data_IF_608930321665
#
_entry.id   IF_608930321665
#
_cell.length_a   1.000
_cell.length_b   1.000
_cell.length_c   1.000
_cell.angle_alpha   90.00
_cell.angle_beta   90.00
_cell.angle_gamma   90.00
#
_symmetry.space_group_name_H-M   'P 1'
#
loop_
_entity.id
_entity.type
_entity.pdbx_description
1 polymer ?
#
# COMPACT_ATOMS: atom_id res chain seq x y z
N UNK A 1 51.02 23.58 -41.43
CA UNK A 1 52.08 23.28 -40.17
C UNK A 1 51.13 24.44 -39.38
N UNK A 2 50.37 23.57 -37.92
CA UNK A 2 50.71 22.19 -36.90
C UNK A 2 51.27 23.04 -35.65
N UNK A 3 50.40 22.73 -34.51
CA UNK A 3 49.68 21.35 -34.18
C UNK A 3 49.02 21.94 -32.55
N UNK A 4 47.97 21.88 -32.27
CA UNK A 4 48.07 20.59 -31.21
C UNK A 4 48.71 20.25 -30.00
N UNK A 5 48.53 20.96 -28.69
CA UNK A 5 48.25 20.53 -27.33
C UNK A 5 48.07 21.11 -26.14
N UNK A 6 47.97 21.01 -24.93
CA UNK A 6 46.94 19.85 -24.53
C UNK A 6 46.26 20.39 -23.27
N UNK A 7 45.46 19.69 -22.96
CA UNK A 7 44.22 19.87 -22.12
C UNK A 7 43.89 18.64 -21.25
N UNK A 8 43.57 18.20 -20.37
CA UNK A 8 43.92 18.23 -19.36
C UNK A 8 44.16 16.93 -18.43
N UNK A 9 45.01 16.93 -17.19
CA UNK A 9 45.01 15.76 -16.23
C UNK A 9 44.20 14.51 -15.63
N UNK A 10 43.13 15.27 -16.34
CA UNK A 10 41.32 14.10 -15.69
C UNK A 10 40.99 12.97 -16.57
N UNK A 11 41.50 12.48 -17.64
CA UNK A 11 41.82 11.39 -18.50
C UNK A 11 42.46 10.29 -18.11
N UNK A 12 43.40 10.15 -16.59
CA UNK A 12 44.16 9.09 -16.20
C UNK A 12 43.51 8.30 -14.86
N UNK A 13 42.67 9.02 -14.50
CA UNK A 13 41.58 8.69 -13.36
C UNK A 13 40.44 7.83 -13.32
N UNK A 14 40.10 8.15 -15.19
CA UNK A 14 38.69 7.74 -14.94
C UNK A 14 39.30 6.40 -16.15
N UNK A 15 40.45 5.94 -16.28
CA UNK A 15 40.85 5.30 -16.86
C UNK A 15 41.33 3.76 -15.59
N UNK A 16 41.69 4.04 -14.43
CA UNK A 16 42.03 3.46 -13.46
C UNK A 16 40.20 2.98 -12.59
N UNK A 17 39.72 3.94 -12.43
CA UNK A 17 38.26 3.38 -11.75
C UNK A 17 37.68 2.29 -12.80
N UNK A 18 38.19 2.40 -14.35
CA UNK A 18 37.31 1.71 -15.50
C UNK A 18 38.09 0.11 -14.85
N UNK A 19 39.03 0.09 -15.06
CA UNK A 19 39.83 -1.18 -14.98
C UNK A 19 39.73 -1.83 -13.85
N UNK A 20 39.80 -0.88 -12.67
CA UNK A 20 38.95 -1.78 -11.29
C UNK A 20 37.99 -2.30 -11.43
N UNK A 21 36.76 -1.35 -12.09
CA UNK A 21 34.97 -2.16 -12.14
C UNK A 21 34.98 -2.78 -12.96
N UNK A 22 35.76 -3.48 -13.69
CA UNK A 22 36.07 -4.50 -15.10
C UNK A 22 36.50 -5.92 -14.56
N UNK A 23 37.88 -5.65 -13.53
CA UNK A 23 38.41 -6.92 -12.50
C UNK A 23 37.13 -7.36 -11.91
N UNK A 24 36.67 -6.72 -11.19
CA UNK A 24 35.17 -7.12 -10.28
C UNK A 24 34.31 -7.78 -10.82
N UNK A 25 33.80 -7.34 -12.03
CA UNK A 25 33.10 -7.85 -13.28
C UNK A 25 33.29 -9.64 -13.84
N UNK A 26 35.02 -9.71 -13.85
CA UNK A 26 35.28 -10.67 -14.28
C UNK A 26 35.66 -11.74 -13.47
N UNK A 27 35.53 -11.71 -12.05
CA UNK A 27 35.59 -12.36 -10.83
C UNK A 27 34.39 -12.73 -10.35
N UNK A 28 33.33 -12.73 -10.86
CA UNK A 28 32.01 -12.87 -10.21
C UNK A 28 31.32 -14.05 -10.35
N UNK A 29 32.52 -15.18 -12.09
CA UNK A 29 31.86 -16.06 -12.51
C UNK A 29 32.65 -17.41 -12.14
N UNK A 30 33.52 -17.42 -10.73
CA UNK A 30 33.87 -18.53 -10.67
C UNK A 30 33.76 -19.01 -9.33
N UNK A 31 33.26 -19.45 -8.91
CA UNK A 31 33.33 -20.54 -7.67
C UNK A 31 34.85 -20.67 -7.12
N UNK A 32 34.97 -19.80 -6.22
CA UNK A 32 36.28 -20.35 -5.24
C UNK A 32 36.51 -19.67 -4.21
N UNK A 33 36.20 -20.58 -2.82
CA UNK A 33 36.24 -20.32 -2.11
C UNK A 33 37.67 -20.52 -1.24
N UNK A 34 39.10 -19.92 -1.09
CA UNK A 34 39.75 -19.72 -0.28
C UNK A 34 40.86 -18.60 -1.40
N UNK A 35 41.36 -18.22 0.05
CA UNK A 35 42.67 -16.89 0.13
C UNK A 35 42.19 -15.39 -0.71
N UNK A 36 41.70 -14.70 0.63
CA UNK A 36 41.68 -13.35 0.11
C UNK A 36 42.32 -13.26 1.83
N UNK A 37 43.41 -13.15 2.41
CA UNK A 37 44.28 -12.87 3.10
C UNK A 37 45.52 -12.19 2.45
N UNK A 38 46.11 -11.92 1.66
CA UNK A 38 47.09 -11.47 1.20
C UNK A 38 46.83 -10.12 -0.02
N UNK A 39 46.16 -9.27 0.87
CA UNK A 39 46.42 -7.66 -0.07
C UNK A 39 45.51 -6.58 0.78
N UNK A 40 46.10 -6.72 2.13
CA UNK A 40 46.11 -5.49 3.23
C UNK A 40 47.20 -5.19 3.75
N UNK A 41 48.47 -5.04 3.10
CA UNK A 41 49.78 -4.20 3.21
C UNK A 41 49.83 -3.30 2.06
N UNK A 42 49.47 -2.25 2.22
CA UNK A 42 50.17 -1.07 1.34
C UNK A 42 49.37 -0.13 0.93
N UNK A 43 49.09 0.80 1.84
CA UNK A 43 48.34 2.09 1.74
C UNK A 43 48.13 2.41 3.41
N UNK A 44 49.01 3.97 3.39
CA UNK A 44 48.58 4.10 4.84
C UNK A 44 49.43 4.27 5.92
N UNK A 45 50.78 4.83 5.99
CA UNK A 45 51.36 5.61 7.27
C UNK A 45 49.98 6.50 8.52
N UNK A 46 50.66 6.40 9.78
CA UNK A 46 50.26 7.23 10.29
C UNK A 46 48.17 7.14 10.95
N UNK A 47 48.13 7.33 12.05
CA UNK A 47 46.41 7.69 12.48
C UNK A 47 46.38 6.39 13.39
N UNK A 48 46.70 7.19 14.30
CA UNK A 48 45.67 6.75 16.20
C UNK A 48 44.74 7.20 16.15
N UNK A 49 44.24 5.55 16.40
CA UNK A 49 42.77 5.85 16.92
C UNK A 49 42.05 4.22 17.44
N UNK A 50 41.76 4.11 19.20
CA UNK A 50 41.45 3.33 20.03
C UNK A 50 40.54 2.81 19.21
N UNK A 51 39.86 1.35 19.51
CA UNK A 51 39.05 0.54 20.19
C UNK A 51 39.43 -0.57 20.40
N UNK A 52 39.06 -0.56 21.89
CA UNK A 52 39.20 -1.40 22.63
C UNK A 52 38.34 -2.80 22.77
N UNK A 53 39.12 -4.30 22.94
CA UNK A 53 38.04 -5.24 22.39
C UNK A 53 37.58 -5.34 23.41
N UNK A 54 36.20 -6.42 23.23
CA UNK A 54 35.30 -7.79 24.03
C UNK A 54 35.17 -9.13 22.93
N UNK A 55 35.81 -9.74 23.01
CA UNK A 55 35.74 -10.78 22.61
C UNK A 55 35.02 -12.06 23.76
N UNK A 56 34.45 -13.15 23.34
CA UNK A 56 33.83 -14.21 23.59
C UNK A 56 32.94 -15.53 22.92
N UNK A 57 33.96 -16.51 22.26
CA UNK A 57 34.49 -17.82 22.38
C UNK A 57 32.76 -18.30 21.99
N UNK A 58 32.88 -19.34 21.32
CA UNK A 58 32.25 -20.22 20.72
C UNK A 58 33.22 -21.53 20.50
N UNK A 59 33.12 -22.64 21.88
CA UNK A 59 33.81 -23.96 21.72
C UNK A 59 32.97 -24.67 20.75
N UNK A 60 34.26 -25.35 20.66
CA UNK A 60 34.35 -26.78 19.19
C UNK A 60 33.78 -27.96 20.00
N UNK A 61 33.20 -28.90 19.19
CA UNK A 61 33.68 -30.44 18.97
C UNK A 61 33.50 -31.55 17.81
N UNK A 62 34.76 -31.67 18.02
CA UNK A 62 35.52 -32.85 16.65
C UNK A 62 35.35 -34.31 17.31
N UNK A 63 35.33 -35.12 16.28
CA UNK A 63 35.64 -36.46 16.50
C UNK A 63 34.99 -37.25 14.88
N UNK A 64 35.76 -37.45 14.23
CA UNK A 64 36.71 -38.64 13.67
C UNK A 64 36.80 -39.44 12.89
N UNK A 65 38.13 -39.68 12.37
CA UNK A 65 38.13 -39.96 10.71
C UNK A 65 38.59 -41.70 10.79
N UNK A 66 37.67 -42.03 9.68
CA UNK A 66 39.25 -42.53 8.76
C UNK A 66 38.66 -43.73 7.50
N UNK A 67 39.30 -43.62 6.83
CA UNK A 67 39.17 -44.18 5.03
C UNK A 67 39.78 -45.45 4.93
N UNK A 68 39.12 -46.11 3.80
CA UNK A 68 39.55 -47.48 3.01
C UNK A 68 39.08 -47.52 1.58
N UNK A 69 40.03 -47.75 0.75
CA UNK A 69 39.04 -47.93 -0.52
C UNK A 69 39.26 -49.23 -0.87
N UNK A 70 38.29 -49.99 -1.94
CA UNK A 70 38.79 -51.01 -2.65
C UNK A 70 37.88 -51.79 -3.64
N UNK A 71 38.65 -51.41 -5.17
CA UNK A 71 37.83 -51.48 -6.79
C UNK A 71 38.01 -53.14 -7.00
N UNK A 72 36.51 -53.64 -7.23
CA UNK A 72 36.49 -54.71 -8.35
C UNK A 72 35.27 -54.75 -9.22
N UNK A 73 35.84 -55.28 -10.96
CA UNK A 73 34.71 -55.11 -10.92
C UNK A 73 34.01 -56.51 -11.86
N UNK A 74 32.09 -56.37 -11.54
CA UNK A 74 32.11 -57.53 -12.34
C UNK A 74 30.90 -57.22 -13.04
N UNK A 75 30.10 -58.00 -13.87
CA UNK A 75 29.12 -57.46 -15.39
C UNK A 75 27.49 -57.66 -14.46
N UNK A 76 26.79 -57.64 -15.26
CA UNK A 76 25.10 -57.02 -15.79
C UNK A 76 24.39 -58.38 -15.34
N UNK A 77 23.24 -58.30 -15.08
CA UNK A 77 22.15 -58.53 -16.40
C UNK A 77 20.92 -57.15 -16.12
N UNK A 78 20.50 -56.83 -17.20
CA UNK A 78 19.21 -56.23 -17.37
C UNK A 78 17.94 -56.86 -17.67
N UNK A 79 17.28 -57.02 -16.87
CA UNK A 79 15.57 -57.09 -17.62
C UNK A 79 14.44 -56.26 -16.74
N UNK A 80 13.25 -56.29 -17.49
CA UNK A 80 12.15 -55.44 -17.77
C UNK A 80 11.44 -55.20 -16.66
N UNK A 81 10.33 -53.64 -16.67
CA UNK A 81 9.05 -53.94 -16.80
C UNK A 81 8.77 -53.19 -17.54
N UNK A 82 7.52 -53.71 -18.54
CA UNK A 82 6.39 -53.44 -18.66
C UNK A 82 5.71 -51.84 -19.32
N UNK A 83 5.40 -51.86 -20.95
CA UNK A 83 4.95 -50.64 -21.31
C UNK A 83 3.50 -50.80 -21.19
N UNK A 84 3.04 -49.62 -20.93
CA UNK A 84 1.43 -49.36 -21.03
C UNK A 84 1.48 -48.57 -21.95
N UNK A 85 0.99 -48.15 -22.67
CA UNK A 85 0.90 -47.39 -23.95
C UNK A 85 -0.62 -47.18 -24.11
N UNK A 86 -0.82 -45.70 -23.14
CA UNK A 86 -2.02 -44.77 -23.74
C UNK A 86 -1.84 -44.08 -24.82
N UNK A 87 -2.63 -44.15 -26.01
CA UNK A 87 -3.01 -43.17 -27.08
C UNK A 87 -4.15 -42.33 -27.07
N UNK A 88 -4.46 -41.10 -27.04
CA UNK A 88 -5.16 -40.31 -27.03
C UNK A 88 -4.91 -38.61 -26.76
N UNK A 89 -5.03 -38.15 -27.90
CA UNK A 89 -4.62 -36.70 -27.98
C UNK A 89 -5.74 -35.81 -27.31
N UNK A 90 -5.23 -34.94 -26.45
CA UNK A 90 -5.54 -33.97 -25.82
C UNK A 90 -4.48 -32.51 -25.81
N UNK A 91 -4.59 -31.76 -26.70
CA UNK A 91 -3.31 -30.52 -26.53
C UNK A 91 -3.88 -30.19 -25.43
N UNK A 92 -2.78 -30.07 -24.72
CA UNK A 92 -2.24 -28.75 -23.76
C UNK A 92 -3.00 -27.92 -23.74
N UNK A 93 -4.04 -27.72 -23.09
CA UNK A 93 -4.80 -25.53 -22.96
C UNK A 93 -3.76 -25.41 -22.28
N UNK A 94 -3.60 -24.07 -22.51
CA UNK A 94 -3.12 -23.24 -22.00
C UNK A 94 -3.71 -22.58 -20.48
N UNK A 95 -2.79 -22.68 -19.36
CA UNK A 95 -3.64 -22.32 -18.02
C UNK A 95 -3.65 -20.62 -17.97
N UNK A 96 -4.66 -20.33 -17.91
CA UNK A 96 -5.48 -18.38 -17.52
C UNK A 96 -5.70 -18.62 -16.37
N UNK A 97 -5.00 -17.91 -16.02
CA UNK A 97 -5.65 -17.09 -14.05
C UNK A 97 -6.83 -17.31 -14.09
N UNK A 98 -7.12 -17.35 -12.97
CA UNK A 98 -8.51 -16.58 -12.14
C UNK A 98 -9.74 -16.96 -13.10
N UNK A 99 -10.69 -17.78 -13.09
CA UNK A 99 -11.98 -17.90 -13.22
C UNK A 99 -12.54 -17.51 -11.88
N UNK A 100 -12.99 -15.91 -11.59
CA UNK A 100 -13.61 -15.53 -10.38
C UNK A 100 -15.28 -16.79 -10.64
N UNK A 101 -15.10 -17.61 -9.11
CA UNK A 101 -16.64 -17.89 -8.81
C UNK A 101 -16.69 -17.63 -7.90
N UNK A 102 -18.30 -17.00 -8.27
CA UNK A 102 -19.14 -15.77 -7.43
C UNK A 102 -20.56 -17.20 -6.73
N UNK A 103 -20.34 -17.60 -5.30
CA UNK A 103 -21.44 -17.96 -5.25
C UNK A 103 -21.25 -18.11 -3.74
N UNK A 104 -22.09 -17.31 -2.81
CA UNK A 104 -23.29 -17.39 -1.27
C UNK A 104 -23.97 -18.22 -1.51
N UNK A 105 -23.88 -19.15 -1.23
CA UNK A 105 -25.64 -19.88 -0.62
C UNK A 105 -24.93 -20.25 0.72
N UNK A 106 -26.05 -19.20 1.73
CA UNK A 106 -26.28 -19.64 3.38
C UNK A 106 -27.52 -20.23 3.10
N UNK A 107 -27.63 -21.57 2.86
CA UNK A 107 -28.56 -22.90 3.98
C UNK A 107 -27.71 -23.31 5.11
N UNK A 108 -28.65 -22.75 6.35
CA UNK A 108 -28.61 -23.38 7.30
C UNK A 108 -28.97 -24.34 6.96
N UNK A 109 -28.17 -25.79 7.75
CA UNK A 109 -29.20 -26.81 8.03
C UNK A 109 -28.21 -27.80 9.36
N UNK A 110 -28.35 -28.14 10.36
CA UNK A 110 -27.66 -28.84 11.84
C UNK A 110 -27.14 -30.18 11.36
N UNK A 111 -26.61 -30.77 11.98
CA UNK A 111 -26.58 -32.00 12.48
C UNK A 111 -26.77 -33.23 11.51
N UNK A 112 -25.44 -33.87 11.58
CA UNK A 112 -24.73 -34.80 12.33
C UNK A 112 -25.64 -36.66 12.24
N UNK A 113 -25.04 -36.95 11.27
CA UNK A 113 -25.51 -38.70 11.43
C UNK A 113 -26.41 -39.88 10.59
N UNK A 114 -26.41 -40.25 9.60
CA UNK A 114 -27.54 -41.18 9.10
C UNK A 114 -27.97 -41.50 7.52
N UNK A 115 -27.41 -42.81 7.35
CA UNK A 115 -27.13 -44.15 6.28
C UNK A 115 -29.10 -43.98 6.13
N UNK A 116 -28.87 -44.13 4.49
CA UNK A 116 -29.81 -45.38 3.86
C UNK A 116 -31.56 -44.80 3.99
N UNK A 117 -32.46 -45.47 2.59
CA UNK A 117 -32.04 -46.21 1.77
C UNK A 117 -33.64 -45.63 0.97
N UNK A 118 -33.81 -46.52 -0.22
CA UNK A 118 -34.56 -45.96 -1.23
C UNK A 118 -36.08 -46.45 -1.13
N UNK A 119 -37.40 -45.36 -2.03
CA UNK A 119 -38.30 -46.26 -2.84
C UNK A 119 -39.73 -45.77 -2.83
N UNK A 120 -40.29 -45.19 -3.67
CA UNK A 120 -41.50 -45.15 -4.06
C UNK A 120 -42.89 -44.72 -3.69
N UNK A 121 -43.62 -43.69 -4.12
CA UNK A 121 -44.49 -43.67 -4.86
C UNK A 121 -44.83 -42.49 -5.71
N UNK A 122 -46.05 -42.87 -6.66
CA UNK A 122 -46.89 -42.20 -7.32
C UNK A 122 -47.91 -41.16 -7.15
N UNK A 123 -48.28 -40.41 -7.92
CA UNK A 123 -49.72 -39.98 -7.86
C UNK A 123 -49.82 -38.65 -8.33
N UNK A 124 -50.51 -38.59 -9.75
CA UNK A 124 -50.58 -37.71 -10.05
C UNK A 124 -52.00 -36.45 -10.00
N UNK A 125 -51.90 -35.39 -10.15
CA UNK A 125 -53.12 -34.35 -10.39
C UNK A 125 -52.01 -33.17 -10.93
N UNK A 126 -53.17 -32.87 -11.98
CA UNK A 126 -52.55 -31.78 -13.57
C UNK A 126 -52.99 -29.99 -12.33
N UNK A 127 -52.42 -28.72 -12.80
CA UNK A 127 -51.93 -27.96 -14.27
C UNK A 127 -50.82 -27.61 -14.36
N UNK A 128 -50.89 -26.88 -15.25
CA UNK A 128 -49.61 -25.74 -16.13
C UNK A 128 -50.52 -25.17 -15.46
N UNK A 129 -49.19 -24.34 -14.65
CA UNK A 129 -49.41 -22.50 -14.66
C UNK A 129 -47.44 -22.04 -14.94
N UNK A 130 -47.25 -21.95 -16.42
CA UNK A 130 -46.19 -20.94 -16.81
C UNK A 130 -46.03 -19.59 -15.43
N UNK A 131 -45.39 -20.08 -14.77
CA UNK A 131 -44.64 -18.86 -14.03
C UNK A 131 -43.36 -18.87 -14.76
N UNK A 132 -43.43 -17.46 -15.56
CA UNK A 132 -42.06 -16.73 -16.08
C UNK A 132 -41.69 -16.18 -14.72
N UNK A 133 -40.45 -16.68 -14.02
CA UNK A 133 -39.53 -16.58 -13.14
C UNK A 133 -38.66 -16.07 -14.07
N UNK A 134 -38.46 -14.56 -14.34
CA UNK A 134 -37.30 -13.54 -15.18
C UNK A 134 -36.94 -13.55 -13.87
N UNK A 135 -35.74 -14.10 -13.20
CA UNK A 135 -34.47 -13.43 -12.78
C UNK A 135 -33.83 -12.89 -13.88
N UNK A 136 -34.32 -11.05 -13.25
CA UNK A 136 -33.16 -10.73 -13.91
C UNK A 136 -31.96 -10.84 -13.44
N UNK A 137 -30.94 -11.63 -13.65
CA UNK A 137 -29.40 -11.36 -13.28
C UNK A 137 -28.84 -10.22 -14.27
N UNK A 138 -28.94 -9.28 -13.34
CA UNK A 138 -27.71 -8.29 -13.47
C UNK A 138 -26.60 -8.85 -13.70
N UNK A 139 -25.97 -9.27 -14.50
CA UNK A 139 -24.48 -9.48 -15.13
C UNK A 139 -23.92 -7.89 -15.16
N UNK A 140 -23.33 -6.98 -14.36
CA UNK A 140 -22.66 -6.57 -14.21
C UNK A 140 -21.14 -6.90 -14.61
N UNK A 141 -21.14 -6.77 -15.83
CA UNK A 141 -19.91 -6.89 -16.31
C UNK A 141 -18.75 -5.95 -16.32
N UNK A 142 -18.06 -5.86 -15.59
CA UNK A 142 -17.77 -4.70 -15.37
C UNK A 142 -16.58 -4.33 -16.35
N UNK A 143 -17.07 -3.33 -17.23
CA UNK A 143 -15.66 -2.76 -18.11
C UNK A 143 -15.20 -1.69 -17.39
N UNK A 144 -13.99 -1.83 -17.70
CA UNK A 144 -13.33 -1.12 -17.25
C UNK A 144 -13.36 0.33 -17.91
N UNK A 145 -13.65 1.19 -16.80
CA UNK A 145 -14.05 2.19 -17.00
C UNK A 145 -13.76 3.55 -16.46
N UNK A 146 -12.89 3.65 -15.05
CA UNK A 146 -12.38 4.46 -14.38
C UNK A 146 -10.96 4.81 -14.48
N UNK A 147 -10.36 6.36 -14.91
CA UNK A 147 -9.16 6.77 -14.64
C UNK A 147 -8.87 6.94 -13.87
N UNK A 148 -7.36 6.31 -13.34
CA UNK A 148 -6.48 6.79 -11.80
C UNK A 148 -5.14 7.77 -12.47
N UNK A 149 -5.30 8.83 -11.51
CA UNK A 149 -3.66 9.11 -11.53
C UNK A 149 -3.19 8.89 -10.02
N UNK A 150 -1.99 8.89 -10.34
CA UNK A 150 -0.93 8.93 -9.13
C UNK A 150 0.10 9.85 -8.91
N UNK A 151 0.26 10.53 -8.35
CA UNK A 151 0.84 11.43 -8.52
C UNK A 151 2.06 11.24 -7.37
N UNK A 152 3.23 11.65 -7.69
CA UNK A 152 4.62 10.42 -6.85
C UNK A 152 4.36 9.22 -7.24
N UNK A 153 4.40 8.75 -8.18
CA UNK A 153 4.33 7.15 -8.57
C UNK A 153 5.91 6.46 -8.84
N UNK A 154 6.39 7.01 -9.25
CA UNK A 154 8.54 6.66 -8.78
C UNK A 154 8.32 6.41 -7.38
N UNK A 155 7.97 6.81 -6.55
CA UNK A 155 8.32 6.76 -5.29
C UNK A 155 7.68 5.41 -4.19
N UNK A 156 8.45 5.14 -3.24
CA UNK A 156 8.74 4.01 -2.29
C UNK A 156 6.79 3.86 -1.87
N UNK A 157 5.89 4.35 -1.94
CA UNK A 157 4.49 4.13 -1.66
C UNK A 157 3.81 3.93 -3.24
N UNK A 158 4.74 4.97 -4.27
CA UNK A 158 3.96 4.96 -5.42
C UNK A 158 4.02 3.75 -6.61
N UNK A 159 4.96 3.36 -6.55
CA UNK A 159 5.36 1.87 -7.12
C UNK A 159 4.44 0.86 -7.03
N UNK A 160 4.62 0.40 -5.31
CA UNK A 160 3.48 -0.57 -5.69
C UNK A 160 1.83 -0.47 -5.50
N UNK A 161 1.75 0.84 -5.05
CA UNK A 161 0.11 1.14 -5.15
C UNK A 161 0.04 1.42 -6.70
N UNK A 162 0.73 1.82 -7.35
CA UNK A 162 0.57 1.79 -9.36
C UNK A 162 0.21 0.00 -9.59
N UNK A 163 0.67 -0.94 -8.83
CA UNK A 163 0.98 -2.74 -9.17
C UNK A 163 -0.37 -2.69 -8.65
N UNK A 164 -0.68 -2.21 -7.42
CA UNK A 164 -1.98 -2.88 -6.62
C UNK A 164 -3.31 -2.12 -7.67
N UNK A 165 -2.95 -1.02 -7.73
CA UNK A 165 -4.31 -0.29 -8.79
C UNK A 165 -3.89 -0.55 -10.34
N UNK A 166 -2.96 -1.24 -10.86
CA UNK A 166 -3.34 -1.60 -12.33
C UNK A 166 -3.75 -3.14 -12.08
N UNK A 167 -3.95 -4.23 -10.97
CA UNK A 167 -4.76 -5.14 -11.15
C UNK A 167 -6.35 -5.14 -10.67
N UNK A 168 -7.02 -4.11 -10.75
CA UNK A 168 -8.26 -3.56 -10.49
C UNK A 168 -8.89 -3.62 -11.45
N UNK A 169 -9.79 -4.48 -11.72
CA UNK A 169 -10.66 -5.07 -13.25
C UNK A 169 -11.64 -3.54 -13.13
N UNK A 170 -11.79 -2.52 -12.66
CA UNK A 170 -12.60 -1.22 -12.72
C UNK A 170 -11.74 0.07 -13.23
N UNK A 171 -10.46 -0.11 -13.26
CA UNK A 171 -9.44 0.55 -13.90
C UNK A 171 -9.16 0.53 -15.34
N UNK A 172 -9.38 1.81 -16.01
CA UNK A 172 -9.55 1.50 -17.57
C UNK A 172 -8.29 2.40 -17.99
N UNK A 173 -7.83 2.91 -17.10
CA UNK A 173 -6.64 3.80 -17.59
C UNK A 173 -5.61 4.13 -16.48
N UNK A 174 -4.61 4.28 -16.35
CA UNK A 174 -3.55 4.30 -15.18
C UNK A 174 -2.60 5.36 -15.42
N UNK A 175 -2.71 6.65 -14.88
CA UNK A 175 -2.17 7.60 -15.14
C UNK A 175 -0.28 7.93 -14.29
N UNK A 176 0.49 7.55 -14.16
CA UNK A 176 1.73 7.89 -13.30
C UNK A 176 2.60 8.98 -13.79
N UNK A 177 2.23 10.23 -12.84
CA UNK A 177 2.94 11.05 -12.52
C UNK A 177 4.54 11.20 -12.03
N UNK A 178 5.46 11.61 -12.29
CA UNK A 178 6.15 11.88 -11.26
C UNK A 178 7.24 12.90 -11.81
N UNK A 179 8.69 13.63 -11.15
CA UNK A 179 9.32 14.17 -11.67
C UNK A 179 10.46 13.50 -12.13
N UNK A 180 11.12 12.42 -11.90
CA UNK A 180 11.59 11.98 -13.10
C UNK A 180 11.21 10.35 -12.53
N UNK A 181 11.81 9.48 -13.20
CA UNK A 181 11.90 7.87 -12.92
C UNK A 181 10.63 7.02 -13.31
N UNK A 182 9.26 7.80 -13.70
CA UNK A 182 8.41 7.09 -13.95
C UNK A 182 7.95 6.35 -15.32
N UNK A 183 8.93 6.59 -15.98
CA UNK A 183 8.82 5.81 -17.71
C UNK A 183 9.36 4.59 -18.03
N UNK A 184 10.17 3.97 -16.74
CA UNK A 184 10.37 2.89 -15.95
C UNK A 184 9.73 2.01 -15.34
N UNK A 185 8.99 2.95 -14.61
CA UNK A 185 8.08 2.26 -13.80
C UNK A 185 6.40 1.89 -14.22
N UNK A 186 6.38 2.62 -15.54
CA UNK A 186 5.56 2.46 -16.36
C UNK A 186 5.76 1.41 -17.40
N UNK A 187 6.44 1.41 -18.08
CA UNK A 187 6.99 0.11 -18.97
C UNK A 187 6.40 -1.27 -18.16
N UNK A 188 7.35 -1.38 -16.63
CA UNK A 188 7.32 -2.31 -16.05
C UNK A 188 6.03 -3.16 -16.01
N UNK A 189 5.26 -2.26 -15.18
CA UNK A 189 4.00 -2.04 -15.00
C UNK A 189 2.84 -2.17 -16.11
N UNK A 190 3.25 -1.98 -17.27
CA UNK A 190 2.46 -2.55 -18.79
C UNK A 190 2.77 -3.37 -19.15
N UNK A 191 3.54 -4.50 -18.79
CA UNK A 191 3.88 -6.16 -19.07
C UNK A 191 2.45 -6.70 -17.97
N UNK A 192 1.94 -5.90 -16.73
CA UNK A 192 0.81 -6.99 -16.17
C UNK A 192 -0.25 -6.85 -17.46
N UNK A 193 -0.47 -8.18 -17.30
CA UNK A 193 -1.59 -8.77 -18.37
C UNK A 193 -3.02 -8.69 -17.82
N UNK A 194 -3.95 -7.10 -17.13
CA UNK A 194 -4.93 -6.62 -16.79
C UNK A 194 -5.15 -5.49 -18.05
N UNK A 195 -6.71 -5.16 -17.95
CA UNK A 195 -7.20 -4.61 -18.77
C UNK A 195 -6.64 -2.83 -18.56
N UNK A 196 -6.53 -2.45 -17.43
CA UNK A 196 -5.73 -0.71 -17.74
C UNK A 196 -4.81 -0.51 -18.62
N UNK A 197 -5.05 0.68 -19.29
CA UNK A 197 -3.58 1.08 -20.23
C UNK A 197 -3.00 1.98 -18.89
N UNK A 198 -1.22 2.13 -19.07
CA UNK A 198 -0.89 2.86 -18.31
C UNK A 198 -0.17 3.49 -18.71
N UNK A 199 -0.09 4.97 -18.40
CA UNK A 199 0.63 6.14 -19.12
C UNK A 199 1.50 6.84 -18.14
N UNK A 200 2.50 6.89 -18.56
CA UNK A 200 3.65 7.98 -18.09
C UNK A 200 3.68 9.27 -18.35
N UNK A 201 3.59 10.18 -17.13
CA UNK A 201 3.95 11.65 -17.14
C UNK A 201 5.14 12.26 -16.34
N UNK A 202 6.65 12.81 -17.04
CA UNK A 202 7.39 13.39 -16.29
C UNK A 202 7.77 14.24 -15.93
N UNK A 203 7.75 15.33 -15.00
CA UNK A 203 8.29 16.82 -15.09
C UNK A 203 6.63 17.59 -15.20
N UNK A 204 7.22 18.85 -14.66
CA UNK A 204 6.13 19.79 -14.59
C UNK A 204 5.34 20.15 -15.46
N UNK A 205 5.66 19.66 -16.65
CA UNK A 205 4.99 20.34 -18.09
C UNK A 205 4.19 19.32 -18.42
N UNK A 206 4.36 18.31 -17.85
CA UNK A 206 3.48 16.99 -18.41
C UNK A 206 2.28 16.54 -17.11
N UNK A 207 2.57 17.46 -15.76
CA UNK A 207 1.46 17.56 -14.69
C UNK A 207 -0.18 17.54 -15.41
N UNK A 208 -0.45 18.66 -16.37
CA UNK A 208 -1.29 19.01 -16.76
C UNK A 208 -2.11 17.40 -17.19
N UNK A 209 -1.57 16.98 -18.24
CA UNK A 209 -1.58 15.78 -19.13
C UNK A 209 -2.05 14.91 -18.57
N UNK A 210 -1.23 14.29 -17.09
CA UNK A 210 -1.48 13.14 -16.01
C UNK A 210 -2.97 13.59 -15.46
N UNK A 211 -3.68 14.41 -15.50
CA UNK A 211 -4.86 15.01 -14.57
C UNK A 211 -6.30 14.71 -15.89
N UNK A 212 -5.64 14.96 -17.05
CA UNK A 212 -6.51 14.74 -17.99
C UNK A 212 -7.82 13.45 -18.39
N UNK A 213 -9.13 14.04 -17.23
CA UNK A 213 -10.44 13.16 -17.19
C UNK A 213 -10.14 12.00 -16.75
N UNK A 214 -9.20 12.27 -15.31
CA UNK A 214 -8.81 11.64 -14.21
C UNK A 214 -10.15 11.24 -13.53
N UNK A 215 -11.00 10.40 -12.65
CA UNK A 215 -11.64 9.91 -12.07
C UNK A 215 -11.36 10.07 -10.78
N UNK A 216 -10.08 9.63 -10.14
CA UNK A 216 -9.57 9.59 -8.73
C UNK A 216 -8.00 9.78 -8.85
N UNK A 217 -7.88 10.77 -8.62
CA UNK A 217 -6.07 11.25 -8.14
C UNK A 217 -5.85 10.78 -6.64
N UNK A 218 -4.57 10.16 -6.58
CA UNK A 218 -3.87 9.63 -5.40
C UNK A 218 -2.62 10.33 -5.21
N UNK A 219 -2.08 11.10 -4.15
CA UNK A 219 -1.24 11.74 -3.97
C UNK A 219 -0.14 11.03 -2.79
N UNK A 220 0.34 10.26 -3.54
CA UNK A 220 1.68 9.91 -2.07
C UNK A 220 2.56 10.43 -2.54
N UNK A 221 3.07 11.75 -3.04
CA UNK A 221 3.99 12.11 -3.30
C UNK A 221 4.99 13.08 -2.09
N UNK A 222 6.04 12.72 -2.02
CA UNK A 222 5.96 14.02 -0.37
C UNK A 222 7.86 12.95 0.12
N UNK A 223 8.63 14.02 0.45
CA UNK A 223 9.92 13.24 0.92
C UNK A 223 9.59 12.93 2.57
N UNK A 224 10.29 11.45 1.97
CA UNK A 224 10.51 11.02 3.53
C UNK A 224 11.26 11.49 4.65
N UNK A 225 10.67 11.51 5.60
CA UNK A 225 12.35 11.93 6.75
C UNK A 225 13.21 11.15 6.71
N UNK A 226 14.33 12.26 6.48
CA UNK A 226 15.72 12.04 6.44
C UNK A 226 16.71 11.93 7.71
N UNK A 227 17.38 11.58 7.97
CA UNK A 227 18.18 12.05 9.45
C UNK A 227 18.68 13.83 9.40
N UNK A 228 19.03 14.73 10.21
CA UNK A 228 19.08 15.93 10.16
C UNK A 228 18.27 16.49 9.65
N UNK A 229 16.33 16.38 9.65
CA UNK A 229 15.62 17.10 9.17
C UNK A 229 14.59 17.43 9.93
N UNK A 230 14.39 18.50 10.48
CA UNK A 230 13.01 19.10 11.42
C UNK A 230 12.07 18.66 11.27
N UNK A 231 10.80 18.47 12.21
CA UNK A 231 9.83 18.23 11.70
C UNK A 231 9.13 19.03 10.87
N UNK A 232 9.36 20.59 11.52
CA UNK A 232 8.86 21.70 10.43
C UNK A 232 9.25 21.76 9.00
N UNK A 233 10.93 21.21 8.98
CA UNK A 233 11.52 21.13 7.22
C UNK A 233 10.96 20.38 7.02
N UNK A 234 10.70 18.81 7.21
CA UNK A 234 9.76 18.18 6.34
C UNK A 234 8.25 18.47 6.32
N UNK A 235 7.36 19.05 7.36
CA UNK A 235 5.97 19.97 6.89
C UNK A 235 6.08 20.90 5.77
N UNK A 236 7.66 21.85 5.58
CA UNK A 236 7.24 22.90 4.69
C UNK A 236 7.52 22.16 3.16
N UNK A 237 8.12 21.31 3.27
CA UNK A 237 8.33 20.40 1.48
C UNK A 237 7.23 20.07 1.48
N UNK A 238 6.48 18.76 2.18
CA UNK A 238 5.77 18.25 1.43
C UNK A 238 4.20 19.06 1.32
N UNK A 239 4.20 20.19 2.38
CA UNK A 239 3.32 21.12 1.99
C UNK A 239 3.11 21.74 0.41
N UNK A 240 4.60 22.20 0.54
CA UNK A 240 4.77 23.23 -1.13
C UNK A 240 4.36 22.00 -2.31
N UNK A 241 4.66 21.05 -2.30
CA UNK A 241 4.68 19.53 -2.42
C UNK A 241 2.70 19.61 -3.29
N UNK A 242 1.88 19.15 -2.12
CA UNK A 242 0.89 18.70 -1.72
C UNK A 242 -0.24 19.98 -2.86
N UNK A 243 0.79 21.46 -2.11
CA UNK A 243 -0.42 22.33 -2.91
C UNK A 243 0.09 22.56 -4.35
N UNK A 244 1.26 22.11 -5.11
CA UNK A 244 1.44 22.69 -6.09
C UNK A 244 0.69 21.41 -7.05
N UNK A 245 0.60 20.57 -6.82
CA UNK A 245 0.02 19.02 -6.80
C UNK A 245 -1.56 19.63 -7.00
N UNK A 246 -1.92 20.01 -6.18
CA UNK A 246 -3.83 19.89 -5.73
C UNK A 246 -3.62 21.17 -6.75
N UNK A 247 -3.00 22.35 -6.88
CA UNK A 247 -3.57 23.54 -8.17
C UNK A 247 -3.39 22.57 -9.24
N UNK A 248 -2.46 22.01 -9.55
CA UNK A 248 -2.72 21.32 -10.72
C UNK A 248 -4.45 20.36 -11.05
N UNK A 249 -4.47 19.63 -9.69
CA UNK A 249 -5.98 19.05 -9.84
C UNK A 249 -7.40 19.62 -10.13
N UNK A 250 -7.12 21.01 -9.44
CA UNK A 250 -7.77 22.10 -9.36
C UNK A 250 -8.51 22.59 -10.76
N UNK A 251 -7.02 22.87 -11.63
CA UNK A 251 -6.94 23.47 -12.74
C UNK A 251 -7.46 22.01 -14.06
N UNK A 252 -7.13 21.30 -13.52
CA UNK A 252 -7.31 20.15 -14.86
C UNK A 252 -8.47 19.34 -14.52
N UNK A 253 -8.77 18.79 -13.66
CA UNK A 253 -9.93 17.54 -13.16
C UNK A 253 -10.53 18.34 -11.80
N UNK A 254 -10.82 19.10 -11.57
CA UNK A 254 -11.50 19.42 -10.84
C UNK A 254 -12.84 18.61 -9.85
N UNK A 255 -13.34 17.65 -10.75
CA UNK A 255 -14.63 16.87 -9.85
C UNK A 255 -13.74 15.29 -9.56
N UNK A 256 -12.71 15.27 -9.76
CA UNK A 256 -12.26 14.21 -9.51
C UNK A 256 -12.28 13.83 -8.16
N UNK A 257 -12.36 12.54 -7.54
CA UNK A 257 -11.99 12.12 -5.64
C UNK A 257 -10.47 12.21 -5.98
N UNK A 258 -10.11 12.96 -4.61
CA UNK A 258 -8.61 13.07 -4.45
C UNK A 258 -8.64 13.06 -2.94
N UNK A 259 -7.10 12.06 -3.13
CA UNK A 259 -7.19 11.08 -2.03
C UNK A 259 -5.47 11.22 -1.82
N UNK A 260 -5.33 12.20 -0.34
CA UNK A 260 -4.24 12.61 0.12
C UNK A 260 -3.31 11.52 0.90
N UNK A 261 -2.22 11.47 0.49
CA UNK A 261 -1.48 10.72 1.86
C UNK A 261 -0.27 11.04 1.69
N UNK A 262 0.12 12.02 1.29
CA UNK A 262 1.45 13.37 1.70
C UNK A 262 0.90 13.50 3.06
N UNK A 263 2.22 13.23 3.76
CA UNK A 263 2.45 12.84 5.23
C UNK A 263 2.98 14.50 5.68
N UNK A 264 2.42 15.17 6.65
CA UNK A 264 1.50 15.05 7.64
C UNK A 264 0.03 15.38 7.31
N UNK A 265 -0.60 14.38 7.29
CA UNK A 265 -1.74 14.45 6.89
C UNK A 265 -2.95 14.91 7.46
N UNK A 266 -2.84 14.97 8.57
CA UNK A 266 -3.66 16.37 9.36
C UNK A 266 -3.46 17.50 8.93
N UNK A 267 -2.96 18.07 7.94
CA UNK A 267 -2.42 19.20 7.47
C UNK A 267 -2.48 19.43 5.99
N UNK A 268 -1.98 18.36 5.72
CA UNK A 268 -1.89 18.25 4.05
C UNK A 268 -3.55 18.05 3.69
N UNK A 269 -4.13 17.84 4.27
CA UNK A 269 -5.35 17.97 3.55
C UNK A 269 -6.52 19.42 3.95
N UNK A 270 -6.02 20.32 4.92
CA UNK A 270 -6.32 21.61 5.18
C UNK A 270 -5.66 22.50 4.00
N UNK A 271 -4.63 22.15 4.12
CA UNK A 271 -3.48 23.01 2.36
C UNK A 271 -4.21 22.46 1.43
N UNK A 272 -5.01 21.70 0.72
CA UNK A 272 -5.57 20.48 0.00
C UNK A 272 -6.94 22.04 -0.29
N UNK A 273 -7.95 21.63 0.77
CA UNK A 273 -8.96 22.40 0.71
C UNK A 273 -8.96 23.75 0.71
N UNK A 274 -7.96 24.62 1.61
CA UNK A 274 -7.67 26.11 1.14
C UNK A 274 -7.49 26.23 -0.38
N UNK A 275 -6.46 25.54 -0.99
CA UNK A 275 -6.02 26.09 -2.39
C UNK A 275 -7.04 25.20 -3.15
N UNK A 276 -7.73 24.31 -2.91
CA UNK A 276 -8.97 24.29 -3.48
C UNK A 276 -10.45 25.59 -3.76
N UNK A 277 -10.46 25.64 -2.55
CA UNK A 277 -11.15 27.25 -2.17
C UNK A 277 -10.85 28.50 -2.74
N UNK A 278 -9.42 29.00 -2.71
CA UNK A 278 -8.71 29.65 -3.59
C UNK A 278 -8.66 29.57 -5.10
N UNK A 279 -9.09 28.67 -5.44
CA UNK A 279 -9.17 28.15 -6.97
C UNK A 279 -10.58 27.94 -7.56
N UNK A 280 -11.35 28.37 -6.46
CA UNK A 280 -13.18 28.50 -6.52
C UNK A 280 -13.64 26.80 -6.77
N UNK A 281 -13.26 25.67 -6.78
CA UNK A 281 -13.83 24.57 -7.17
C UNK A 281 -13.58 23.57 -5.58
N UNK A 282 -13.79 23.51 -4.91
CA UNK A 282 -13.75 23.22 -3.45
C UNK A 282 -15.46 22.31 -3.63
N UNK A 283 -15.13 21.34 -3.35
CA UNK A 283 -16.28 20.22 -3.10
C UNK A 283 -15.66 19.34 -1.65
N UNK A 284 -16.04 19.66 -0.84
CA UNK A 284 -15.82 19.12 0.49
C UNK A 284 -16.20 17.26 0.51
N UNK A 285 -17.06 16.99 -0.54
CA UNK A 285 -17.44 15.55 -0.55
C UNK A 285 -16.54 14.56 -1.13
N UNK A 286 -15.24 15.37 -1.77
CA UNK A 286 -14.47 14.80 -3.12
C UNK A 286 -12.67 14.36 -2.41
N UNK A 287 -12.94 15.14 -0.98
CA UNK A 287 -11.20 15.29 -0.85
C UNK A 287 -11.58 14.55 0.60
N UNK A 288 -10.10 13.58 0.68
CA UNK A 288 -9.98 12.77 1.70
C UNK A 288 -8.68 12.64 1.61
N UNK A 289 -8.65 12.27 3.20
CA UNK A 289 -7.37 12.31 3.70
C UNK A 289 -7.15 10.33 3.76
N UNK A 290 -6.31 10.05 3.63
CA UNK A 290 -5.89 8.00 3.71
C UNK A 290 -5.86 7.90 5.01
N UNK A 291 -6.55 7.91 5.43
CA UNK A 291 -6.25 7.10 7.16
C UNK A 291 -6.27 5.43 6.89
N UNK A 292 -6.34 4.49 5.50
CA UNK A 292 -6.95 3.43 5.95
C UNK A 292 -5.77 2.47 6.29
N UNK A 293 -4.69 3.09 6.65
CA UNK A 293 -3.33 1.96 7.13
C UNK A 293 -4.00 1.64 8.77
N UNK A 294 -4.08 3.02 9.26
CA UNK A 294 -4.70 3.06 11.04
C UNK A 294 -5.78 1.33 10.95
N UNK A 295 -6.51 1.44 10.21
CA UNK A 295 -7.83 0.76 10.43
C UNK A 295 -7.09 -0.93 10.13
N UNK A 296 -6.28 -0.62 8.63
CA UNK A 296 -5.86 -2.18 8.53
C UNK A 296 -4.45 -2.28 9.96
N UNK A 297 -3.97 -1.65 10.55
CA UNK A 297 -3.58 -2.38 11.72
C UNK A 297 -4.03 -2.17 12.98
N UNK A 298 -5.07 -1.60 13.15
CA UNK A 298 -6.20 -1.78 14.10
C UNK A 298 -6.81 -3.40 14.06
N UNK A 299 -7.12 -3.49 12.62
CA UNK A 299 -7.95 -4.73 12.25
C UNK A 299 -6.74 -6.00 12.73
N UNK A 300 -5.67 -5.86 12.07
CA UNK A 300 -4.72 -6.82 12.48
C UNK A 300 -4.47 -7.04 13.41
N UNK A 301 -3.79 -5.72 14.28
CA UNK A 301 -3.64 -6.10 16.07
C UNK A 301 -4.64 -6.58 16.82
N UNK A 302 -5.93 -5.99 16.56
CA UNK A 302 -6.72 -6.60 17.13
C UNK A 302 -7.36 -8.04 16.92
N UNK A 303 -7.34 -8.44 16.05
CA UNK A 303 -7.29 -10.32 15.18
C UNK A 303 -6.41 -10.71 15.96
N UNK A 304 -5.02 -10.55 16.32
CA UNK A 304 -4.38 -11.59 16.81
C UNK A 304 -4.03 -11.48 18.52
N UNK A 305 -4.20 -10.24 18.81
CA UNK A 305 -4.69 -9.89 20.57
C UNK A 305 -5.63 -11.28 21.10
N UNK A 306 -7.04 -11.15 19.62
CA UNK A 306 -8.37 -11.70 20.48
C UNK A 306 -8.27 -13.12 19.56
N UNK A 307 -7.72 -13.69 18.84
CA UNK A 307 -7.29 -14.89 17.92
C UNK A 307 -8.66 -14.72 17.11
N UNK A 308 -9.05 -13.99 16.57
CA UNK A 308 -9.68 -13.66 16.04
C UNK A 308 -9.91 -14.12 13.90
N UNK A 309 -10.52 -14.36 13.26
CA UNK A 309 -10.08 -14.59 12.03
C UNK A 309 -9.90 -13.10 11.07
N UNK A 310 -8.58 -12.68 11.01
CA UNK A 310 -8.42 -11.49 10.26
C UNK A 310 -9.59 -10.73 9.54
N UNK A 311 -9.93 -11.35 7.97
CA UNK A 311 -11.11 -11.21 7.74
C UNK A 311 -12.51 -10.63 8.01
N UNK A 312 -13.20 -10.86 9.12
CA UNK A 312 -13.86 -10.13 9.99
C UNK A 312 -13.71 -9.18 10.81
N UNK A 313 -12.75 -9.16 11.20
CA UNK A 313 -12.45 -7.52 11.99
C UNK A 313 -12.80 -6.34 11.31
N UNK A 314 -13.80 -5.84 11.91
CA UNK A 314 -13.57 -4.02 11.21
C UNK A 314 -13.29 -3.41 13.10
N UNK A 315 -12.46 -2.48 12.92
CA UNK A 315 -12.26 -1.53 14.27
C UNK A 315 -12.59 -0.19 13.74
N UNK A 316 -13.16 0.50 14.04
CA UNK A 316 -13.25 1.83 13.60
C UNK A 316 -12.35 3.11 14.06
N UNK A 317 -11.70 3.46 12.70
CA UNK A 317 -10.54 4.34 13.91
C UNK A 317 -10.90 5.73 13.40
N UNK A 318 -10.79 6.84 14.22
CA UNK A 318 -11.36 8.27 14.14
C UNK A 318 -10.40 9.20 14.69
N UNK A 319 -10.46 10.27 14.74
CA UNK A 319 -9.62 11.75 14.70
C UNK A 319 -8.81 12.01 13.62
N UNK A 320 -7.50 11.56 13.78
CA UNK A 320 -6.32 12.18 12.63
C UNK A 320 -5.42 11.04 11.77
N UNK A 321 -4.29 11.65 12.01
CA UNK A 321 -3.10 10.14 11.31
C UNK A 321 -2.12 10.63 11.70
N UNK A 322 -1.86 10.89 13.06
CA UNK A 322 -0.65 10.98 13.64
C UNK A 322 -0.33 11.01 15.55
N UNK A 323 0.42 9.94 15.78
CA UNK A 323 0.67 10.37 17.23
C UNK A 323 -0.93 9.97 18.11
N UNK A 324 -1.38 10.31 19.12
CA UNK A 324 -2.50 10.19 19.76
C UNK A 324 -3.98 10.40 19.39
N UNK A 325 -3.68 11.18 18.06
CA UNK A 325 -4.75 11.71 17.28
C UNK A 325 -5.42 10.75 16.48
N UNK A 326 -4.43 9.64 16.59
CA UNK A 326 -5.04 8.22 16.17
C UNK A 326 -6.32 7.42 17.41
N UNK A 327 -7.44 7.47 16.96
CA UNK A 327 -7.98 6.98 18.08
C UNK A 327 -9.27 5.97 17.62
N UNK A 328 -8.22 4.34 17.85
CA UNK A 328 -9.21 2.89 17.25
C UNK A 328 -10.16 2.73 18.42
N UNK A 329 -11.59 2.81 17.97
CA UNK A 329 -12.70 2.82 18.88
C UNK A 329 -12.61 1.10 19.31
N UNK A 330 -11.97 0.71 20.09
CA UNK A 330 -11.94 -0.96 19.99
C UNK A 330 -13.43 -0.97 21.04
N UNK A 331 -14.70 -0.29 21.61
CA UNK A 331 -15.74 -0.75 21.95
C UNK A 331 -16.43 -0.36 20.64
N UNK A 332 -16.14 -0.48 19.55
CA UNK A 332 -16.76 -0.56 18.09
C UNK A 332 -16.72 -1.76 17.70
N UNK A 333 -15.64 -2.70 17.74
CA UNK A 333 -15.19 -3.45 17.05
C UNK A 333 -16.03 -4.88 16.29
N UNK A 334 -16.00 -5.12 15.32
CA UNK A 334 -16.97 -5.94 14.58
C UNK A 334 -15.92 -7.39 14.34
N UNK A 335 -16.08 -8.34 14.60
CA UNK A 335 -17.19 -8.76 15.84
C UNK A 335 -17.27 -8.37 17.17
N UNK A 336 -17.86 -8.16 17.66
CA UNK A 336 -18.00 -7.44 19.06
C UNK A 336 -17.11 -8.55 20.26
N UNK A 337 -16.43 -7.95 20.56
CA UNK A 337 -15.43 -8.63 21.81
C UNK A 337 -15.25 -7.44 22.54
N UNK A 338 -14.87 -8.45 24.01
CA UNK A 338 -14.73 -7.78 24.87
C UNK A 338 -12.81 -7.47 25.09
N UNK A 339 -12.66 -6.07 25.76
CA UNK A 339 -11.30 -6.45 25.75
C UNK A 339 -11.48 -5.84 28.03
N UNK A 340 -10.37 -6.21 28.04
CA UNK A 340 -9.82 -5.57 29.63
C UNK A 340 -9.27 -4.25 29.50
N UNK A 341 -8.78 -3.11 30.55
CA UNK A 341 -8.56 -1.46 30.27
C UNK A 341 -7.20 -1.76 29.94
N UNK A 342 -6.29 -2.79 30.30
CA UNK A 342 -4.93 -3.09 30.07
C UNK A 342 -4.37 -3.37 28.69
N UNK A 343 -5.82 -4.39 28.22
CA UNK A 343 -5.54 -4.46 26.36
C UNK A 343 -6.11 -3.26 25.98
N UNK A 344 -6.93 -2.46 26.06
CA UNK A 344 -7.76 -1.30 25.64
C UNK A 344 -6.09 -0.37 25.50
N UNK A 345 -5.43 -0.01 26.49
CA UNK A 345 -4.13 0.82 26.61
C UNK A 345 -3.37 0.33 25.55
N UNK A 346 -3.01 -1.16 25.92
CA UNK A 346 -1.61 -1.34 24.74
C UNK A 346 -2.01 -1.34 23.37
N UNK A 347 -3.72 -2.12 23.10
CA UNK A 347 -3.32 -2.20 21.95
C UNK A 347 -3.48 -0.50 21.29
N UNK A 348 -4.05 0.56 21.82
CA UNK A 348 -4.01 1.58 21.47
C UNK A 348 -2.75 2.54 21.20
N UNK A 349 -2.01 2.36 22.39
CA UNK A 349 -0.28 2.73 22.19
C UNK A 349 0.24 2.34 21.08
N UNK A 350 -0.30 0.75 20.65
CA UNK A 350 0.31 0.35 19.68
C UNK A 350 0.11 0.53 18.15
N UNK A 351 -1.35 0.89 18.35
CA UNK A 351 -2.00 1.82 16.93
C UNK A 351 -1.31 2.91 16.50
N UNK A 352 -1.17 3.62 17.87
CA UNK A 352 -1.12 5.08 17.19
C UNK A 352 0.32 5.50 17.10
N UNK A 353 1.76 4.28 17.43
CA UNK A 353 2.89 3.76 17.10
C UNK A 353 3.49 3.11 16.66
N UNK A 354 2.55 2.31 15.51
CA UNK A 354 2.71 1.51 15.06
C UNK A 354 3.82 1.95 13.47
N UNK A 355 3.08 3.49 12.99
CA UNK A 355 4.28 4.34 12.49
C UNK A 355 5.84 3.84 12.47
N UNK A 356 5.77 4.37 13.75
CA UNK A 356 7.04 4.59 14.52
C UNK A 356 7.98 3.72 14.63
N UNK A 357 7.25 2.22 14.89
CA UNK A 357 7.24 0.66 14.91
C UNK A 357 8.40 0.37 13.48
N UNK A 358 7.56 0.70 12.50
CA UNK A 358 8.13 0.34 11.36
C UNK A 358 9.42 1.44 10.62
N UNK A 359 9.28 2.43 11.18
CA UNK A 359 10.68 3.22 10.74
C UNK A 359 12.08 2.79 11.19
N UNK A 360 11.39 2.08 12.86
CA UNK A 360 12.56 2.01 13.64
C UNK A 360 13.17 0.24 13.08
N UNK A 361 11.85 -0.30 12.95
CA UNK A 361 12.40 -1.82 12.25
C UNK A 361 13.32 -1.64 10.95
N UNK A 362 13.30 -0.76 10.28
CA UNK A 362 13.96 -0.32 8.94
C UNK A 362 15.10 0.99 9.46
N UNK A 363 15.66 0.67 10.09
CA UNK A 363 16.89 1.46 10.97
C UNK A 363 16.77 3.13 10.16
N UNK A 364 15.48 3.58 10.33
CA UNK A 364 15.22 4.84 9.61
C UNK A 364 15.63 5.23 8.36
N UNK A 365 15.51 4.02 7.46
CA UNK A 365 15.85 3.96 5.85
C UNK A 365 14.27 3.91 5.68
N UNK A 366 13.44 4.81 6.24
CA UNK A 366 12.01 4.94 5.60
C UNK A 366 11.25 4.50 6.42
N UNK A 367 9.68 5.10 6.11
CA UNK A 367 8.75 4.91 6.66
C UNK A 367 7.78 3.21 5.77
N UNK A 368 6.85 2.99 6.57
CA UNK A 368 5.69 2.16 5.89
C UNK A 368 5.40 2.32 4.14
N UNK A 369 5.72 1.73 3.91
CA UNK A 369 5.81 1.68 1.87
C UNK A 369 4.80 1.02 1.40
N UNK A 370 4.66 -0.77 1.53
CA UNK A 370 4.08 -1.89 1.22
C UNK A 370 2.72 -1.82 1.83
N UNK A 371 2.93 -1.79 3.31
CA UNK A 371 1.48 -1.85 3.89
C UNK A 371 0.84 -0.64 3.54
N UNK A 372 1.00 1.05 3.43
CA UNK A 372 0.97 2.02 3.09
C UNK A 372 0.06 2.07 1.41
N UNK A 373 0.73 1.10 0.52
CA UNK A 373 0.47 1.41 -0.68
C UNK A 373 -1.17 0.18 -0.68
N UNK A 374 -0.80 -1.33 0.01
CA UNK A 374 -2.09 -1.55 0.25
C UNK A 374 -3.19 -0.95 0.88
N UNK A 375 -3.18 -0.14 1.96
CA UNK A 375 -4.02 0.40 2.53
C UNK A 375 -4.73 1.70 1.29
N UNK A 376 -3.71 2.52 0.53
CA UNK A 376 -4.43 3.19 0.01
C UNK A 376 -5.48 2.18 -2.12
N UNK A 377 -4.51 1.40 -2.34
CA UNK A 377 -5.59 0.88 -2.88
C UNK A 377 -6.75 0.34 -2.87
N UNK A 378 -6.67 -0.23 -1.33
CA UNK A 378 -8.16 -0.47 -0.63
C UNK A 378 -9.09 1.29 -0.92
N UNK A 379 -8.60 1.80 -0.05
CA UNK A 379 -9.58 2.94 -0.05
C UNK A 379 -9.69 3.75 -2.27
N UNK A 380 -8.66 3.32 -2.72
CA UNK A 380 -9.09 3.89 -4.48
C UNK A 380 -10.01 2.92 -4.85
N UNK A 381 -10.15 1.09 -4.48
CA UNK A 381 -11.16 0.44 -4.72
C UNK A 381 -12.42 0.62 -4.09
N UNK A 382 -12.36 0.84 -2.64
CA UNK A 382 -14.00 1.31 -1.67
C UNK A 382 -14.25 2.35 -2.98
N UNK A 383 -13.54 3.44 -3.25
CA UNK A 383 -14.07 4.68 -4.42
C UNK A 383 -13.95 4.61 -5.97
N UNK A 384 -13.48 3.85 -6.12
CA UNK A 384 -14.07 2.76 -7.55
C UNK A 384 -15.22 2.31 -7.69
N UNK A 385 -15.89 1.61 -6.53
CA UNK A 385 -16.98 1.23 -6.05
C UNK A 385 -18.31 1.92 -6.05
N UNK A 386 -17.77 3.24 -5.52
CA UNK A 386 -18.72 4.01 -4.98
C UNK A 386 -18.72 4.63 -6.35
N UNK A 387 -17.88 5.36 -7.22
CA UNK A 387 -18.13 5.06 -8.75
C UNK A 387 -19.29 4.78 -9.50
N UNK A 388 -19.22 3.11 -9.30
CA UNK A 388 -19.61 2.58 -10.38
C UNK A 388 -21.08 2.21 -9.72
N UNK A 389 -21.26 2.66 -8.51
CA UNK A 389 -22.72 3.28 -8.06
C UNK A 389 -23.24 1.80 -6.97
N UNK A 390 -21.82 0.91 -6.14
CA UNK A 390 -22.18 0.21 -4.92
C UNK A 390 -22.80 1.11 -3.75
N UNK A 391 -23.79 0.67 -3.37
CA UNK A 391 -24.42 1.49 -2.86
C UNK A 391 -23.74 1.33 -0.93
N UNK A 392 -23.09 0.24 -0.82
CA UNK A 392 -22.74 -0.15 0.41
C UNK A 392 -21.20 -0.08 0.97
N UNK A 393 -20.77 1.15 0.76
CA UNK A 393 -19.35 1.30 0.39
C UNK A 393 -19.23 2.29 1.29
N UNK A 394 -18.23 1.70 2.82
CA UNK A 394 -17.74 2.37 4.24
C UNK A 394 -16.44 2.04 4.53
N UNK A 395 -15.64 4.00 4.42
CA UNK A 395 -14.08 3.87 5.33
C UNK A 395 -14.22 4.64 6.04
N UNK A 396 -12.98 4.88 6.94
CA UNK A 396 -12.61 5.91 7.76
C UNK A 396 -11.90 6.39 7.00
N UNK A 397 -11.92 7.99 6.76
CA UNK A 397 -11.37 9.22 6.06
C UNK A 397 -11.20 10.08 6.91
N UNK A 398 -9.99 11.03 6.72
CA UNK A 398 -10.27 12.06 7.49
C UNK A 398 -10.40 13.30 6.58
N UNK A 399 -11.94 14.04 6.86
CA UNK A 399 -12.47 14.30 5.66
C UNK A 399 -12.85 16.02 6.42
N UNK A 400 -13.60 17.10 5.50
CA UNK A 400 -14.49 18.17 6.02
C UNK A 400 -15.51 17.28 7.29
N UNK A 401 -15.59 17.82 8.46
CA UNK A 401 -16.47 17.05 9.09
C UNK A 401 -17.02 18.05 10.16
N UNK A 402 -18.51 17.40 10.61
CA UNK A 402 -19.22 18.55 11.58
C UNK A 402 -19.71 17.56 12.93
N UNK A 403 -19.01 16.61 13.01
CA UNK A 403 -18.72 15.44 14.11
C UNK A 403 -18.13 16.15 14.97
N UNK A 404 -17.60 16.71 14.77
CA UNK A 404 -16.99 17.96 16.16
C UNK A 404 -16.70 19.26 15.63
N UNK A 405 -15.95 19.98 16.96
CA UNK A 405 -16.06 21.15 16.55
C UNK A 405 -14.52 21.70 15.70
N UNK A 406 -14.21 20.77 15.68
CA UNK A 406 -13.00 21.01 14.34
C UNK A 406 -13.50 20.92 12.82
N UNK A 407 -12.83 21.32 11.99
CA UNK A 407 -13.28 21.38 10.54
C UNK A 407 -12.73 20.04 10.16
N UNK A 408 -11.75 19.76 10.47
CA UNK A 408 -11.66 17.81 9.38
C UNK A 408 -11.50 17.29 11.10
N UNK A 409 -11.87 15.82 10.42
CA UNK A 409 -11.91 14.86 10.95
C UNK A 409 -11.77 13.42 10.98
N UNK A 410 -11.19 12.17 10.92
CA UNK A 410 -11.48 11.33 10.51
C UNK A 410 -12.63 10.37 11.01
N UNK A 411 -13.51 9.97 10.16
CA UNK A 411 -14.46 9.47 11.11
C UNK A 411 -14.64 8.41 9.86
N UNK A 412 -15.58 6.95 9.89
CA UNK A 412 -16.17 6.23 9.28
C UNK A 412 -17.61 7.09 8.16
N UNK A 413 -17.00 6.81 6.48
CA UNK A 413 -17.86 7.91 5.63
C UNK A 413 -18.42 6.83 4.77
N UNK A 414 -20.05 7.15 4.46
CA UNK A 414 -20.78 6.26 3.39
C UNK A 414 -20.08 7.03 2.24
N UNK A 415 -19.76 6.12 1.13
CA UNK A 415 -19.04 6.83 -0.26
C UNK A 415 -20.06 6.37 -1.08
N UNK A 416 -20.33 7.01 -2.04
CA UNK A 416 -21.39 7.12 -3.54
C UNK A 416 -20.81 7.96 -4.49
N UNK A 417 -21.13 7.87 -5.75
CA UNK A 417 -20.67 7.84 -6.97
C UNK A 417 -20.09 10.06 -6.82
N UNK A 418 -20.98 10.68 -6.01
CA UNK A 418 -20.42 12.13 -5.35
C UNK A 418 -19.70 12.32 -4.67
N UNK A 419 -18.80 11.28 -3.99
CA UNK A 419 -18.06 11.57 -2.77
C UNK A 419 -18.32 11.22 -1.67
N UNK A 420 -18.58 11.66 -0.41
CA UNK A 420 -18.98 11.37 0.77
C UNK A 420 -20.58 11.36 0.56
N UNK A 421 -21.42 10.31 0.80
CA UNK A 421 -22.86 11.00 1.22
C UNK A 421 -23.45 11.20 2.67
N UNK A 422 -22.95 10.71 3.97
CA UNK A 422 -22.80 10.80 4.62
C UNK A 422 -21.48 10.10 5.99
N UNK A 423 -21.53 11.00 6.88
CA UNK A 423 -20.71 11.24 8.13
C UNK A 423 -21.08 10.04 9.25
N UNK A 424 -21.06 8.87 9.45
CA UNK A 424 -21.30 7.98 10.39
C UNK A 424 -20.90 8.61 12.02
N UNK A 425 -22.05 9.18 12.47
CA UNK A 425 -22.25 9.75 13.78
C UNK A 425 -22.43 8.64 14.82
N UNK A 426 -23.06 7.73 14.45
CA UNK A 426 -23.30 6.21 15.49
C UNK A 426 -22.09 6.19 15.81
N UNK A 427 -21.07 6.07 15.60
CA UNK A 427 -19.89 5.30 16.04
C UNK A 427 -19.19 6.27 17.43
N UNK A 428 -19.66 7.78 17.28
CA UNK A 428 -19.39 8.17 18.52
C UNK A 428 -19.97 8.40 19.84
N UNK A 429 -21.31 7.26 19.26
CA UNK A 429 -22.41 7.86 20.33
C UNK A 429 -21.74 6.51 21.24
N UNK A 430 -22.07 6.75 22.96
CA UNK A 430 -21.71 5.48 23.65
C UNK A 430 -19.98 4.87 23.69
N UNK A 431 -19.55 6.03 23.89
CA UNK A 431 -17.61 5.74 24.20
C UNK A 431 -17.61 5.13 25.52
N UNK A 432 -17.06 4.55 25.28
CA UNK A 432 -16.27 4.28 26.68
C UNK A 432 -15.59 5.70 27.28
N UNK A 433 -15.08 5.41 28.60
CA UNK A 433 -14.96 6.52 29.51
C UNK A 433 -13.10 6.61 29.01
N UNK A 434 -12.43 5.79 28.76
CA UNK A 434 -11.28 5.73 27.76
C UNK A 434 -11.16 6.01 26.51
N UNK A 435 -12.17 5.98 26.05
CA UNK A 435 -12.50 6.57 24.70
C UNK A 435 -13.14 7.98 24.25
N UNK A 436 -13.57 8.34 25.10
CA UNK A 436 -14.04 9.66 25.65
C UNK A 436 -13.00 10.72 26.12
N UNK A 437 -12.11 10.23 27.09
CA UNK A 437 -11.05 10.96 27.31
C UNK A 437 -10.13 11.32 26.46
N UNK A 438 -9.65 9.98 25.86
CA UNK A 438 -8.74 10.16 24.34
C UNK A 438 -9.12 10.94 23.45
N UNK A 439 -10.83 10.95 22.98
CA UNK A 439 -11.15 12.10 22.31
C UNK A 439 -10.90 13.55 22.75
N UNK A 440 -11.15 14.17 23.70
CA UNK A 440 -10.78 15.23 24.16
C UNK A 440 -9.38 15.53 24.23
N UNK A 441 -9.03 14.27 24.40
CA UNK A 441 -7.38 14.52 24.55
C UNK A 441 -6.02 14.98 22.67
N UNK A 442 -7.04 14.11 22.41
CA UNK A 442 -6.60 14.67 20.81
C UNK A 442 -7.24 15.48 20.17
N UNK A 443 -8.00 16.75 20.21
CA UNK A 443 -8.79 17.69 19.85
C UNK A 443 -7.39 18.20 19.64
N UNK A 444 -6.89 19.09 20.66
CA UNK A 444 -5.79 20.48 20.51
C UNK A 444 -4.99 19.71 19.56
N UNK A 445 -4.46 18.94 19.63
CA UNK A 445 -3.00 18.64 19.03
C UNK A 445 -3.37 18.70 17.34
N UNK A 446 -4.87 17.77 17.06
CA UNK A 446 -5.44 17.78 15.86
C UNK A 446 -5.47 19.27 15.20
N UNK A 447 -6.27 20.06 16.34
CA UNK A 447 -6.62 21.70 16.19
C UNK A 447 -5.15 22.79 15.92
N UNK A 448 -4.64 21.86 16.36
CA UNK A 448 -3.22 22.95 15.66
C UNK A 448 -2.43 22.22 14.71
N UNK A 449 -2.53 21.35 14.29
CA UNK A 449 -2.35 20.33 13.18
C UNK A 449 -3.32 21.15 11.87
N UNK A 450 -4.35 21.05 11.67
CA UNK A 450 -5.63 21.66 11.29
C UNK A 450 -4.87 23.37 11.15
N UNK A 451 -4.89 23.97 12.18
CA UNK A 451 -4.45 25.97 12.08
C UNK A 451 -3.23 25.64 11.37
N UNK A 452 -2.22 25.03 11.26
CA UNK A 452 -1.08 25.06 10.87
C UNK A 452 -1.27 24.94 9.17
N UNK A 453 -1.71 24.01 8.41
CA UNK A 453 -2.14 23.84 7.37
C UNK A 453 -2.82 24.81 6.86
N UNK A 454 -3.92 25.04 7.70
CA UNK A 454 -4.79 26.63 7.12
C UNK A 454 -4.09 27.73 6.46
N UNK A 455 -2.69 27.72 7.91
CA UNK A 455 -2.06 29.14 7.84
C UNK A 455 -1.05 29.19 7.24
N UNK A 456 -0.38 28.10 6.76
CA UNK A 456 0.60 28.09 5.59
C UNK A 456 -0.18 28.47 4.15
N UNK A 457 -1.54 27.64 3.53
CA UNK A 457 -2.28 27.95 2.80
C UNK A 457 -2.09 29.59 2.58
N UNK A 458 -2.47 29.79 3.24
CA UNK A 458 -3.08 31.81 3.58
C UNK A 458 -1.81 32.17 3.58
N UNK A 459 -0.55 31.93 4.20
CA UNK A 459 0.45 33.03 4.18
C UNK A 459 1.16 33.33 2.89
N UNK A 460 1.04 32.69 1.75
CA UNK A 460 1.47 32.94 0.24
C UNK A 460 0.40 33.85 -0.44
N UNK A 461 -0.96 34.35 0.24
CA UNK A 461 -1.73 35.00 -0.53
C UNK A 461 -1.09 36.80 -0.57
N UNK A 462 -0.45 36.80 0.56
CA UNK A 462 0.05 38.27 1.06
C UNK A 462 1.41 38.84 -0.05
N UNK A 463 2.29 37.44 -0.03
CA UNK A 463 3.39 37.52 -1.05
C UNK A 463 3.16 37.53 -2.29
N UNK A 464 2.04 37.41 -3.39
CA UNK A 464 2.18 37.19 -4.55
C UNK A 464 0.97 38.47 -4.83
#
# INVERSE_FOLDING_TARGET
>A
MAAWSELPSLVCDVWKVIRFSLLLYLFADLNCFKSVTALCKYAFPDGLLIYKMAAKSAATFSAGSTVAFGTKVSQFPQSKPSAVRFNSQKSLATFSGLKAATFVKCESESSFLGKESSAALRGSVVPQAQKSNQKSQYHVNPQASYKVAILGAAGGIGQPLALLVKMSPLVSALHLYDIGNVKGVAADISHCNTPAQVLDFTGASELPNSLKGVNVVVIPAGVPRKPGMTRDDLFNINANIVKTLVEAVADNCPDAFIHIISNPVNSTVPIAAEVLKKKGVYDPKKLFGVTTLDVVRANTFVALKKNLKLIDVDVPVVGGHAGITILPLLSKTKPAVSFTDEEVQELTVRIQNAGTEVVEAKAGAGSATLSMAYAAARFVESSLRALDGDADVYECSFVQSDLTELPFFASKVKLGRKGVEALISSDLQGLTTYEQEALETLKPELKASIEKGIAFAQKQTVAA
#
